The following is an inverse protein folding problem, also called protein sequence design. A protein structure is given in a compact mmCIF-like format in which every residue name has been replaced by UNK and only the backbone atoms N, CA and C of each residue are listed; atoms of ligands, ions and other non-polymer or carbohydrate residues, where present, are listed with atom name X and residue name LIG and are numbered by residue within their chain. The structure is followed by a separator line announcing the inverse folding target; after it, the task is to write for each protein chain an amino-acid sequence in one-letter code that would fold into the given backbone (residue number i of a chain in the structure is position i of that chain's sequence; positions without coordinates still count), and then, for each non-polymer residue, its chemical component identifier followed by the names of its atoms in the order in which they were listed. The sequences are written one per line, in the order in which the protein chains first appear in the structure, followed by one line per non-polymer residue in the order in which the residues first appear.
data_IF_506702002737
#
_entry.id   IF_506702002737
#
_cell.length_a   1.000
_cell.length_b   1.000
_cell.length_c   1.000
_cell.angle_alpha   90.00
_cell.angle_beta   90.00
_cell.angle_gamma   90.00
#
_symmetry.space_group_name_H-M   'P 1'
#
loop_
_entity.id
_entity.type
_entity.pdbx_description
1 polymer ?
#
# COMPACT_ATOMS: atom_id res chain seq x y z
N UNK A 1 18.06 24.55 1.23
CA UNK A 1 17.19 23.45 2.38
C UNK A 1 16.74 21.73 1.68
N UNK A 2 17.48 20.79 2.22
CA UNK A 2 17.52 19.68 1.71
C UNK A 2 15.86 19.97 2.12
N UNK A 3 14.88 19.38 1.47
CA UNK A 3 13.88 18.70 1.84
C UNK A 3 14.13 17.45 2.89
N UNK A 4 13.46 17.51 3.63
CA UNK A 4 13.27 16.01 4.59
C UNK A 4 12.45 14.98 3.53
N UNK A 5 12.93 14.28 3.27
CA UNK A 5 12.80 12.72 1.98
C UNK A 5 12.31 12.12 3.60
N UNK A 6 11.07 12.26 3.75
CA UNK A 6 10.55 11.33 4.36
C UNK A 6 10.74 10.43 4.37
N UNK A 7 11.40 9.43 4.99
CA UNK A 7 12.15 8.23 5.19
C UNK A 7 10.80 7.28 5.58
N UNK A 8 10.74 6.63 4.07
CA UNK A 8 9.28 5.49 4.58
C UNK A 8 10.17 3.97 4.44
N UNK A 9 10.22 3.50 5.80
CA UNK A 9 10.53 2.27 5.73
C UNK A 9 10.25 0.93 5.05
N UNK A 10 11.30 0.70 4.22
CA UNK A 10 10.38 -0.10 3.06
C UNK A 10 10.65 -1.55 3.68
N UNK A 11 9.59 -2.17 4.75
CA UNK A 11 9.14 -3.05 4.68
C UNK A 11 7.68 -3.85 3.87
N UNK A 12 7.99 -4.74 3.53
CA UNK A 12 7.31 -6.02 3.19
C UNK A 12 6.29 -5.97 4.26
N UNK A 13 5.04 -6.20 4.22
CA UNK A 13 4.23 -7.17 4.79
C UNK A 13 3.13 -7.29 4.30
N UNK A 14 2.23 -8.58 5.17
CA UNK A 14 0.65 -8.86 4.14
C UNK A 14 -0.32 -8.40 5.15
N UNK A 15 -1.35 -8.49 4.21
CA UNK A 15 -2.92 -8.00 4.92
C UNK A 15 -3.80 -8.54 4.40
N UNK A 16 -4.76 -8.74 5.12
CA UNK A 16 -5.89 -9.37 4.82
C UNK A 16 -6.54 -8.59 3.94
N UNK A 17 -7.15 -8.96 3.00
CA UNK A 17 -8.03 -8.08 1.96
C UNK A 17 -9.32 -8.60 1.83
N UNK A 18 -10.68 -8.05 1.94
CA UNK A 18 -12.09 -8.44 1.49
C UNK A 18 -12.20 -7.52 0.23
N UNK A 19 -12.21 -8.59 -0.65
CA UNK A 19 -12.91 -8.46 -2.25
C UNK A 19 -14.09 -9.07 -1.98
N UNK A 20 -15.01 -8.69 -3.13
CA UNK A 20 -16.59 -8.76 -3.44
C UNK A 20 -17.11 -10.38 -2.72
N UNK A 21 -16.25 -11.53 -3.15
CA UNK A 21 -16.66 -12.45 -2.61
C UNK A 21 -16.12 -13.40 -2.33
N UNK A 22 -14.63 -12.87 -2.36
CA UNK A 22 -12.88 -13.46 -1.20
C UNK A 22 -12.33 -12.46 -0.09
N UNK A 23 -11.89 -13.36 0.98
CA UNK A 23 -11.17 -12.87 1.81
C UNK A 23 -9.62 -13.82 1.44
N UNK A 24 -8.86 -12.78 0.89
CA UNK A 24 -7.38 -13.15 1.07
C UNK A 24 -6.42 -12.35 1.54
N UNK A 25 -5.03 -13.35 1.83
CA UNK A 25 -3.71 -12.37 2.20
C UNK A 25 -3.45 -12.09 0.46
N UNK A 26 -3.24 -10.40 0.92
CA UNK A 26 -2.30 -10.20 -0.21
C UNK A 26 -0.33 -9.19 0.29
N UNK A 27 0.39 -9.72 -0.43
CA UNK A 27 1.57 -9.21 -0.13
C UNK A 27 1.90 -7.73 -0.31
N UNK A 28 1.65 -7.00 0.49
CA UNK A 28 2.46 -5.93 -0.11
C UNK A 28 3.88 -4.85 -0.26
N UNK A 29 4.43 -5.13 -1.13
CA UNK A 29 5.72 -4.70 -1.47
C UNK A 29 6.19 -3.64 -1.40
N UNK A 30 7.00 -2.74 -1.29
CA UNK A 30 8.09 -1.07 -1.24
C UNK A 30 8.67 -2.14 -2.55
N UNK A 31 8.27 -0.81 -3.37
CA UNK A 31 9.11 -0.84 -4.59
C UNK A 31 9.97 0.33 -4.92
N UNK A 32 9.99 1.89 -4.71
CA UNK A 32 10.09 3.15 -4.43
C UNK A 32 9.70 3.57 -3.49
N UNK A 33 10.09 4.64 -3.16
CA UNK A 33 9.89 5.66 -2.13
C UNK A 33 8.56 5.89 -2.00
N UNK A 34 7.34 5.88 -1.51
CA UNK A 34 5.85 5.48 -1.23
C UNK A 34 5.05 5.17 -2.76
N UNK A 35 5.98 3.96 -3.08
CA UNK A 35 5.16 2.98 -4.15
C UNK A 35 5.25 1.67 -4.21
N UNK A 36 4.33 1.09 -3.83
CA UNK A 36 3.92 -0.36 -3.59
C UNK A 36 3.22 -1.26 -4.18
N UNK A 37 4.07 -2.57 -4.49
CA UNK A 37 3.47 -3.73 -5.56
C UNK A 37 2.12 -4.45 -4.78
N UNK A 38 1.00 -4.49 -4.97
CA UNK A 38 0.50 -5.59 -4.51
C UNK A 38 0.26 -6.57 -5.02
N UNK A 39 0.58 -7.79 -4.31
CA UNK A 39 0.81 -8.82 -4.92
C UNK A 39 -0.03 -10.08 -4.19
N UNK A 40 -0.83 -11.20 -5.04
CA UNK A 40 -1.53 -11.68 -4.73
C UNK A 40 -1.12 -13.29 -5.51
N UNK A 41 -0.86 -14.60 -4.57
CA UNK A 41 -0.30 -15.46 -4.93
C UNK A 41 0.56 -15.41 -6.24
N UNK A 42 1.71 -14.77 -5.71
CA UNK A 42 2.99 -14.55 -6.84
C UNK A 42 3.04 -13.63 -7.51
N UNK A 43 1.34 -13.27 -7.91
CA UNK A 43 1.10 -12.04 -9.30
C UNK A 43 1.05 -11.14 -8.54
N UNK A 44 1.54 -9.86 -9.02
CA UNK A 44 1.16 -8.50 -9.31
C UNK A 44 0.18 -8.13 -9.90
N UNK A 45 -0.90 -7.79 -8.70
CA UNK A 45 -2.18 -7.07 -9.28
C UNK A 45 -2.65 -5.88 -9.25
N UNK A 46 -1.47 -5.34 -8.33
CA UNK A 46 -1.88 -3.61 -9.11
C UNK A 46 -0.49 -3.19 -8.23
N UNK A 47 -0.19 -1.71 -8.75
CA UNK A 47 1.00 -1.35 -8.29
C UNK A 47 0.21 0.23 -7.55
N UNK A 48 0.39 1.06 -6.21
CA UNK A 48 -0.15 1.77 -5.50
C UNK A 48 0.64 2.72 -5.26
N UNK A 49 0.67 4.10 -5.14
CA UNK A 49 0.81 5.17 -4.78
C UNK A 49 0.87 6.14 -3.19
N UNK A 50 1.73 5.91 -2.82
CA UNK A 50 1.27 7.23 -1.58
C UNK A 50 1.32 8.46 -1.66
N UNK A 51 0.34 9.07 -1.68
CA UNK A 51 0.54 10.65 -1.69
C UNK A 51 0.38 11.19 -0.36
N UNK A 52 2.08 11.46 -0.10
CA UNK A 52 2.41 11.93 1.26
C UNK A 52 2.02 13.50 1.41
N UNK A 53 1.46 14.04 0.58
CA UNK A 53 0.95 15.56 0.83
C UNK A 53 -0.71 15.37 1.16
N UNK A 54 -1.30 14.18 0.68
CA UNK A 54 -2.76 13.98 1.28
C UNK A 54 -2.59 12.75 2.10
N UNK A 55 -2.40 12.08 2.23
CA UNK A 55 -2.35 10.95 3.30
C UNK A 55 -3.37 9.78 2.42
N UNK A 56 -2.84 9.70 1.26
CA UNK A 56 -3.93 8.91 0.62
C UNK A 56 -3.11 8.20 -0.86
N UNK A 57 -3.49 6.80 -0.72
CA UNK A 57 -3.16 5.80 -1.46
C UNK A 57 -3.96 6.14 -2.83
N UNK A 58 -3.12 5.93 -4.07
CA UNK A 58 -3.93 5.50 -5.23
C UNK A 58 -3.04 4.81 -5.87
N UNK A 59 -3.64 4.19 -7.12
CA UNK A 59 -3.42 3.09 -7.61
C UNK A 59 -3.53 3.61 -8.96
N UNK A 60 -2.20 3.04 -9.25
CA UNK A 60 -1.11 3.74 -11.05
C UNK A 60 -1.21 2.80 -11.34
N UNK A 61 -1.09 1.59 -11.36
CA UNK A 61 -1.30 0.56 -12.17
C UNK A 61 -2.12 -0.50 -11.90
N UNK A 62 -2.82 -1.32 -12.58
CA UNK A 62 -3.35 -2.52 -12.20
C UNK A 62 -5.39 -1.89 -11.95
N UNK A 63 -5.90 -2.93 -11.72
CA UNK A 63 -7.74 -2.23 -11.64
C UNK A 63 -7.87 -2.69 -10.07
N UNK A 64 -7.58 -2.49 -8.77
CA UNK A 64 -8.47 -2.35 -7.85
C UNK A 64 -9.71 -1.56 -7.96
N UNK A 65 -10.98 -2.78 -7.20
CA UNK A 65 -12.03 -2.15 -6.69
C UNK A 65 -11.65 -0.97 -5.61
N UNK A 66 -12.68 -0.41 -5.55
CA UNK A 66 -12.83 1.49 -4.76
C UNK A 66 -12.38 0.86 -2.99
N UNK A 67 -13.52 -0.47 -3.03
CA UNK A 67 -13.26 -0.92 -1.69
C UNK A 67 -11.91 -1.26 -1.08
N UNK A 68 -10.91 -2.39 -2.08
CA UNK A 68 -9.64 -2.65 -1.82
C UNK A 68 -9.22 -1.98 -1.60
N UNK A 69 -9.08 -0.74 -2.74
CA UNK A 69 -7.98 0.43 -2.18
C UNK A 69 -8.15 1.43 -0.74
N UNK A 70 -9.50 1.33 -0.62
CA UNK A 70 -9.42 2.22 0.59
C UNK A 70 -8.88 1.10 1.94
N UNK A 71 -9.22 -0.60 1.72
CA UNK A 71 -9.15 -0.92 2.69
C UNK A 71 -7.19 -1.26 2.95
N UNK A 72 -6.49 -1.38 1.69
CA UNK A 72 -5.00 -0.89 1.57
C UNK A 72 -4.38 0.28 2.06
N UNK A 73 -5.05 1.30 1.90
CA UNK A 73 -5.08 2.79 2.39
C UNK A 73 -5.06 2.77 3.66
N UNK A 74 -6.01 1.90 4.51
CA UNK A 74 -6.06 2.12 6.02
C UNK A 74 -4.78 1.01 6.25
N UNK A 75 -4.67 0.10 5.79
CA UNK A 75 -3.39 -0.56 6.14
C UNK A 75 -1.89 -0.14 5.99
N UNK A 76 -1.67 0.41 4.89
CA UNK A 76 0.02 0.96 4.71
C UNK A 76 -0.29 1.97 5.11
N UNK A 77 -1.50 3.43 5.82
CA UNK A 77 -1.06 4.14 6.87
C UNK A 77 -0.90 3.87 7.90
N UNK A 78 -1.28 2.84 8.63
CA UNK A 78 -1.43 2.06 9.96
C UNK A 78 -0.38 1.27 10.25
N UNK A 79 0.10 0.73 9.19
CA UNK A 79 1.62 0.43 9.18
C UNK A 79 2.65 0.80 9.22
N UNK A 80 2.40 2.17 8.57
CA UNK A 80 3.84 2.87 8.96
C UNK A 80 3.45 4.09 10.09
N UNK A 81 2.57 4.48 10.51
CA UNK A 81 1.99 5.56 12.00
C UNK A 81 2.82 4.56 12.50
N UNK A 82 2.29 3.32 13.22
CA UNK A 82 2.95 2.78 14.23
C UNK A 82 4.24 2.51 14.54
N UNK A 83 5.02 2.62 13.26
CA UNK A 83 6.09 2.24 13.07
C UNK A 83 7.26 3.84 13.32
N UNK A 84 6.44 4.79 13.89
CA UNK A 84 6.99 6.08 14.14
C UNK A 84 6.57 6.97 15.81
N UNK A 85 5.84 5.86 16.03
CA UNK A 85 5.32 6.03 17.55
C UNK A 85 6.26 6.19 18.78
#
# INVERSE_FOLDING_TARGET
MLQQIAFIPQHQFHVLINFKDDERIVAVLPNEAGRFRVVDQGKVIAEVDLDNSKHSVVCCQGKLEDNVLAQLKHQIIHHYENHYA
#
